data_IF_035863999528
#
_entry.id   IF_035863999528
#
_cell.length_a   1.000
_cell.length_b   1.000
_cell.length_c   1.000
_cell.angle_alpha   90.00
_cell.angle_beta   90.00
_cell.angle_gamma   90.00
#
_symmetry.space_group_name_H-M   'P 1'
#
loop_
_entity.id
_entity.type
_entity.pdbx_description
1 polymer ?
#
# COMPACT_ATOMS: atom_id res chain seq x y z
N UNK A 1 -9.58 2.04 22.96
CA UNK A 1 -10.47 2.77 21.64
C UNK A 1 -11.38 4.09 21.62
N UNK A 2 -11.06 5.80 21.43
CA UNK A 2 -11.19 6.83 22.27
C UNK A 2 -12.56 7.16 21.41
N UNK A 3 -12.86 6.38 20.07
CA UNK A 3 -14.04 6.75 19.12
C UNK A 3 -14.19 8.21 18.68
N UNK A 4 -12.57 8.69 18.39
CA UNK A 4 -12.87 10.01 17.60
C UNK A 4 -12.20 9.55 16.45
N UNK A 5 -12.58 10.67 15.33
CA UNK A 5 -12.13 10.46 14.10
C UNK A 5 -10.73 10.74 13.88
N UNK A 6 -9.70 9.97 13.50
CA UNK A 6 -8.82 10.13 13.16
C UNK A 6 -8.20 10.28 11.76
N UNK A 7 -8.86 10.13 10.66
CA UNK A 7 -8.71 10.66 9.42
C UNK A 7 -10.43 10.89 8.86
N UNK A 8 -10.37 11.51 7.23
CA UNK A 8 -11.02 11.48 6.24
C UNK A 8 -10.65 11.05 5.11
N UNK A 9 -11.06 9.57 4.66
CA UNK A 9 -10.74 9.10 2.75
C UNK A 9 -11.77 9.85 2.13
N UNK A 10 -11.53 10.27 0.47
CA UNK A 10 -12.68 10.56 -0.24
C UNK A 10 -13.72 9.25 -0.73
N UNK A 11 -14.58 9.10 -0.66
CA UNK A 11 -15.64 8.59 -1.09
C UNK A 11 -15.75 8.34 -2.56
N UNK A 12 -14.75 7.40 -3.23
CA UNK A 12 -14.72 7.80 -4.84
C UNK A 12 -16.09 7.12 -5.03
N UNK A 13 -16.12 7.82 -6.30
CA UNK A 13 -17.43 7.65 -6.99
C UNK A 13 -17.20 6.82 -8.16
N UNK A 14 -18.39 6.19 -9.00
CA UNK A 14 -18.26 4.97 -9.93
C UNK A 14 -17.42 5.90 -10.81
N UNK A 15 -17.54 7.08 -11.46
CA UNK A 15 -16.74 7.65 -12.42
C UNK A 15 -15.09 7.81 -12.19
N UNK A 16 -14.85 7.92 -11.15
CA UNK A 16 -13.55 7.69 -10.53
C UNK A 16 -12.99 6.58 -10.66
N UNK A 17 -13.55 5.24 -10.22
CA UNK A 17 -13.68 3.85 -10.40
C UNK A 17 -13.07 3.48 -11.91
N UNK A 18 -14.25 3.84 -12.83
CA UNK A 18 -13.88 3.60 -13.81
C UNK A 18 -12.95 4.12 -14.84
N UNK A 19 -12.55 5.55 -14.17
CA UNK A 19 -11.29 5.67 -14.62
C UNK A 19 -9.97 5.24 -14.32
N UNK A 20 -9.58 4.57 -13.23
CA UNK A 20 -8.90 4.01 -12.66
C UNK A 20 -8.50 2.85 -13.01
N UNK A 21 -9.79 1.79 -13.51
CA UNK A 21 -10.08 0.85 -14.51
C UNK A 21 -9.23 1.06 -15.65
N UNK A 22 -9.82 2.27 -16.44
CA UNK A 22 -9.76 2.33 -17.80
C UNK A 22 -7.85 2.88 -17.78
N UNK A 23 -7.54 3.30 -17.02
CA UNK A 23 -6.00 4.04 -16.91
C UNK A 23 -5.32 2.69 -16.47
N UNK A 24 -5.79 1.62 -15.58
CA UNK A 24 -4.54 0.39 -15.01
C UNK A 24 -5.23 -0.82 -16.50
N UNK A 25 -6.36 -0.57 -17.67
CA UNK A 25 -6.04 -1.40 -18.61
C UNK A 25 -5.11 -0.99 -19.70
N UNK A 26 -5.33 0.16 -19.73
CA UNK A 26 -4.69 1.20 -21.01
C UNK A 26 -2.92 0.89 -20.42
N UNK A 27 -2.64 0.82 -19.60
CA UNK A 27 -1.24 0.54 -18.94
C UNK A 27 -0.98 -1.38 -19.07
N UNK A 28 -1.89 -1.81 -18.94
CA UNK A 28 -0.77 -3.13 -19.34
C UNK A 28 -0.47 -4.01 -20.43
N UNK A 29 -0.52 -3.36 -21.72
CA UNK A 29 -0.12 -4.17 -22.59
C UNK A 29 1.73 -3.91 -22.40
N UNK A 30 2.11 -2.68 -22.06
CA UNK A 30 3.58 -1.90 -22.44
C UNK A 30 4.35 -2.47 -20.88
N UNK A 31 3.07 -2.23 -19.66
CA UNK A 31 3.58 -3.09 -18.20
C UNK A 31 3.91 -4.76 -18.71
N UNK A 32 3.30 -5.15 -19.47
CA UNK A 32 3.73 -6.65 -19.69
C UNK A 32 4.69 -7.26 -20.52
N UNK A 33 4.96 -6.43 -21.18
CA UNK A 33 6.06 -6.78 -22.18
C UNK A 33 7.66 -6.14 -21.00
N UNK A 34 7.45 -5.58 -20.24
CA UNK A 34 8.46 -4.93 -19.52
C UNK A 34 9.25 -6.27 -19.12
N UNK A 35 10.60 -6.30 -19.20
CA UNK A 35 11.56 -7.26 -19.03
C UNK A 35 11.05 -7.49 -16.51
N UNK A 36 11.28 -9.02 -16.60
CA UNK A 36 11.53 -9.61 -15.38
C UNK A 36 12.20 -8.61 -14.45
N UNK A 37 13.79 -8.75 -15.18
CA UNK A 37 14.43 -7.71 -13.86
C UNK A 37 14.15 -6.19 -13.80
N UNK A 38 13.08 -5.59 -14.82
CA UNK A 38 12.99 -4.42 -14.29
C UNK A 38 12.17 -4.06 -13.11
N UNK A 39 10.64 -5.01 -13.68
CA UNK A 39 9.61 -5.27 -12.10
C UNK A 39 10.31 -5.85 -11.04
N UNK A 40 11.54 -6.66 -11.22
CA UNK A 40 12.25 -7.35 -9.79
C UNK A 40 13.08 -5.69 -9.33
N UNK A 41 13.17 -4.90 -9.81
CA UNK A 41 14.03 -3.50 -9.36
C UNK A 41 13.15 -3.21 -8.40
N UNK A 42 11.46 -2.58 -9.28
CA UNK A 42 9.94 -1.61 -8.98
C UNK A 42 9.78 -2.61 -7.56
N UNK A 43 9.74 -4.09 -7.47
CA UNK A 43 9.70 -4.58 -6.31
C UNK A 43 10.67 -4.23 -4.99
N UNK A 44 11.78 -4.53 -5.48
CA UNK A 44 12.76 -4.00 -4.31
C UNK A 44 13.05 -2.91 -3.58
N UNK A 45 12.71 -2.02 -4.69
CA UNK A 45 12.26 -0.61 -4.09
C UNK A 45 11.31 -0.14 -3.09
N UNK A 46 9.73 -0.70 -3.96
CA UNK A 46 9.21 -0.76 -2.76
C UNK A 46 9.36 -1.41 -1.40
N UNK A 47 10.19 -2.78 -1.44
CA UNK A 47 10.20 -3.39 0.06
C UNK A 47 11.34 -2.54 0.84
N UNK A 48 12.07 -2.02 -0.26
CA UNK A 48 13.41 -0.49 0.43
C UNK A 48 12.52 0.34 1.41
N UNK A 49 11.58 1.17 0.70
CA UNK A 49 10.73 1.99 0.87
C UNK A 49 9.57 1.74 1.72
N UNK A 50 9.47 0.39 1.99
CA UNK A 50 8.06 0.08 3.06
C UNK A 50 9.05 -0.42 4.75
N UNK A 51 10.56 -0.81 4.43
CA UNK A 51 11.42 -0.99 5.68
C UNK A 51 12.05 0.00 6.26
N UNK A 52 11.96 1.06 5.48
CA UNK A 52 12.47 2.41 5.56
C UNK A 52 11.81 3.53 6.62
N UNK A 53 10.18 3.00 6.18
CA UNK A 53 9.08 4.23 6.55
C UNK A 53 8.41 2.68 7.58
N UNK A 54 8.89 1.32 8.11
CA UNK A 54 8.40 0.89 8.80
C UNK A 54 7.66 1.00 10.04
N UNK A 55 8.23 2.13 10.98
CA UNK A 55 7.61 2.64 12.48
C UNK A 55 6.23 3.84 11.72
N UNK A 56 6.15 4.58 10.35
CA UNK A 56 5.28 5.50 10.58
C UNK A 56 4.16 4.60 9.98
N UNK A 57 4.34 3.32 9.44
CA UNK A 57 3.49 2.51 8.56
C UNK A 57 2.78 1.56 9.97
N UNK A 58 3.38 1.23 11.12
CA UNK A 58 2.75 0.61 11.94
C UNK A 58 2.10 1.72 13.03
N UNK A 59 2.99 2.94 13.47
CA UNK A 59 1.75 3.72 13.59
C UNK A 59 0.58 4.20 13.53
N UNK A 60 0.31 4.25 12.00
CA UNK A 60 -0.59 4.61 11.08
C UNK A 60 -1.51 3.03 11.19
N UNK A 61 -1.06 1.94 11.17
CA UNK A 61 -1.78 0.80 10.89
C UNK A 61 -2.43 0.29 12.65
N UNK A 62 -1.48 0.82 13.65
CA UNK A 62 -1.99 1.26 15.09
C UNK A 62 -3.08 1.90 15.40
N UNK A 63 -2.93 3.03 14.69
CA UNK A 63 -3.76 4.31 15.38
C UNK A 63 -5.65 3.54 14.31
N UNK A 64 -5.29 3.02 12.99
CA UNK A 64 -6.29 2.91 12.57
C UNK A 64 -7.24 1.21 13.04
N UNK A 65 -6.52 0.78 13.19
CA UNK A 65 -7.33 -0.54 13.74
C UNK A 65 -6.99 -0.90 15.32
N UNK A 66 -6.70 0.05 16.04
CA UNK A 66 -6.43 0.04 17.49
C UNK A 66 -5.54 -1.31 18.03
N UNK A 67 -4.58 -1.58 17.07
CA UNK A 67 -4.09 -2.46 17.77
C UNK A 67 -2.67 -1.81 18.45
N UNK A 68 -1.72 -3.40 19.12
CA UNK A 68 -0.65 -2.67 19.40
C UNK A 68 0.24 -2.28 18.42
N UNK A 69 1.66 -1.31 18.91
CA UNK A 69 2.31 -1.11 17.49
C UNK A 69 3.28 -2.26 17.29
N UNK A 70 3.61 -3.07 18.73
CA UNK A 70 4.40 -4.51 17.98
C UNK A 70 3.53 -5.37 17.19
N UNK A 71 2.06 -6.01 16.91
CA UNK A 71 1.44 -6.09 16.39
C UNK A 71 1.66 -5.49 14.98
N UNK A 72 1.60 -4.60 14.79
CA UNK A 72 0.74 -3.81 13.69
C UNK A 72 2.58 -3.57 12.84
N UNK A 73 4.18 -3.33 13.64
CA UNK A 73 5.43 -3.66 13.42
C UNK A 73 4.69 -5.23 12.35
N UNK A 74 5.10 -6.48 13.40
CA UNK A 74 3.72 -7.78 12.69
C UNK A 74 3.79 -7.68 11.07
N UNK A 75 2.32 -7.09 11.34
CA UNK A 75 1.65 -6.82 10.15
C UNK A 75 2.51 -6.11 8.64
N UNK A 76 3.32 -5.13 8.89
CA UNK A 76 3.93 -4.73 8.09
C UNK A 76 5.38 -5.62 7.82
N UNK A 77 5.55 -6.30 8.88
CA UNK A 77 6.64 -7.07 8.44
C UNK A 77 6.09 -8.33 8.12
N UNK A 78 5.09 -8.97 7.64
CA UNK A 78 4.37 -10.21 6.99
C UNK A 78 4.18 -9.70 5.52
N UNK A 79 4.07 -8.45 5.64
CA UNK A 79 3.38 -7.56 3.36
C UNK A 79 5.21 -7.86 3.46
N UNK A 80 6.08 -7.88 4.05
CA UNK A 80 7.16 -7.94 3.18
C UNK A 80 8.02 -9.19 2.83
N UNK A 81 7.35 -10.20 3.20
CA UNK A 81 7.66 -11.93 3.33
C UNK A 81 7.14 -12.70 2.05
N UNK A 82 5.93 -11.77 1.64
CA UNK A 82 5.34 -12.17 0.39
C UNK A 82 5.64 -11.85 -0.80
#
# INVERSE_FOLDING_TARGET
ATNEVITRVPECTQDEMQAAVDAAAAAFPSWSETSVLTRQQIMFNLQHLIKKNMKELAKNISLEQGKTLADAEGDVLRGLRK
#
